data_IF_360323467376
#
_entry.id   IF_360323467376
#
_cell.length_a   1.000
_cell.length_b   1.000
_cell.length_c   1.000
_cell.angle_alpha   90.00
_cell.angle_beta   90.00
_cell.angle_gamma   90.00
#
_symmetry.space_group_name_H-M   'P 1'
#
loop_
_entity.id
_entity.type
_entity.pdbx_description
1 polymer ?
#
# COMPACT_ATOMS: atom_id res chain seq x y z
N UNK A 1 1.33 4.03 23.96
CA UNK A 1 1.43 4.06 22.72
C UNK A 1 -0.19 3.72 21.61
N UNK A 2 -0.30 4.52 21.39
CA UNK A 2 -1.72 3.82 20.75
C UNK A 2 -1.32 2.50 19.64
N UNK A 3 -2.16 1.49 20.02
CA UNK A 3 -2.17 0.65 19.00
C UNK A 3 -2.42 0.54 18.32
N UNK A 4 -2.11 -0.50 16.69
CA UNK A 4 -2.47 -0.23 15.50
C UNK A 4 -3.77 -0.33 14.91
N UNK A 5 -5.15 -1.32 15.81
CA UNK A 5 -6.08 -1.07 16.02
C UNK A 5 -6.73 0.09 16.49
N UNK A 6 -6.28 1.06 17.12
CA UNK A 6 -7.07 2.39 17.40
C UNK A 6 -6.81 3.56 16.16
N UNK A 7 -5.62 3.24 15.05
CA UNK A 7 -5.23 4.00 14.31
C UNK A 7 -6.51 4.39 13.34
N UNK A 8 -7.11 5.53 13.00
CA UNK A 8 -7.78 5.74 12.05
C UNK A 8 -7.33 5.21 10.43
N UNK A 9 -8.04 4.66 9.48
CA UNK A 9 -7.93 5.01 8.27
C UNK A 9 -6.67 6.06 7.40
N UNK A 10 -7.09 6.82 8.09
CA UNK A 10 -6.57 8.33 7.76
C UNK A 10 -4.84 8.11 7.92
N UNK A 11 -4.84 8.14 9.37
CA UNK A 11 -3.69 8.25 10.41
C UNK A 11 -2.48 7.10 9.64
N UNK A 12 -2.84 5.82 9.43
CA UNK A 12 -2.08 4.51 8.64
C UNK A 12 -1.73 5.23 7.36
N UNK A 13 -2.71 6.06 6.78
CA UNK A 13 -2.30 5.96 4.98
C UNK A 13 -1.38 7.24 5.46
N UNK A 14 -0.95 8.88 6.44
CA UNK A 14 -0.12 9.50 6.38
C UNK A 14 1.06 9.01 6.65
N UNK A 15 0.96 8.04 7.48
CA UNK A 15 2.29 6.94 8.03
C UNK A 15 2.98 6.33 7.11
N UNK A 16 2.07 5.52 6.27
CA UNK A 16 2.40 4.44 5.02
C UNK A 16 3.01 5.39 3.77
N UNK A 17 2.20 6.86 3.45
CA UNK A 17 2.45 7.14 2.13
C UNK A 17 4.07 7.51 1.76
N UNK A 18 4.83 7.81 2.66
CA UNK A 18 5.91 8.38 2.45
C UNK A 18 6.97 7.05 2.17
N UNK A 19 6.33 5.42 2.67
CA UNK A 19 7.19 4.53 2.32
C UNK A 19 6.41 3.77 0.76
N UNK A 20 5.40 4.35 0.31
CA UNK A 20 4.73 3.86 -0.79
C UNK A 20 5.29 5.17 -1.84
N UNK A 21 5.32 6.12 -1.51
CA UNK A 21 5.11 6.84 -2.47
C UNK A 21 6.77 7.12 -3.13
N UNK A 22 8.31 7.07 -2.06
CA UNK A 22 9.15 6.97 -2.09
C UNK A 22 9.76 5.63 -3.02
N UNK A 23 9.25 4.82 -2.99
CA UNK A 23 9.30 3.17 -4.18
C UNK A 23 8.89 3.54 -5.51
N UNK A 24 9.88 2.93 -6.26
CA UNK A 24 9.33 2.87 -7.78
C UNK A 24 9.96 1.82 -8.29
N UNK A 25 9.09 1.20 -9.23
CA UNK A 25 9.31 -0.22 -10.02
C UNK A 25 9.90 0.36 -11.18
N UNK A 26 10.85 1.04 -12.02
CA UNK A 26 11.18 1.65 -12.99
C UNK A 26 10.40 2.96 -13.05
N UNK A 27 9.39 3.10 -14.02
CA UNK A 27 8.51 3.93 -14.04
C UNK A 27 7.03 3.68 -13.66
N UNK A 28 6.95 2.77 -13.13
CA UNK A 28 5.79 2.47 -12.11
C UNK A 28 5.97 3.04 -10.77
N UNK A 29 4.86 4.43 -10.28
CA UNK A 29 4.76 4.79 -9.25
C UNK A 29 3.25 3.89 -8.59
N UNK A 30 3.48 4.36 -7.10
CA UNK A 30 2.65 3.62 -6.27
C UNK A 30 1.75 4.66 -5.51
N UNK A 31 0.47 4.58 -5.18
CA UNK A 31 -0.37 5.36 -4.86
C UNK A 31 -1.42 4.56 -3.48
N UNK A 32 -1.16 5.35 -2.46
CA UNK A 32 -2.39 4.62 -1.33
C UNK A 32 -3.83 4.92 -1.18
N UNK A 33 -4.68 3.65 -1.31
CA UNK A 33 -6.27 3.92 -1.61
C UNK A 33 -6.47 3.90 -0.07
N UNK A 34 -7.06 5.28 0.60
CA UNK A 34 -6.63 5.38 1.92
C UNK A 34 -8.44 5.19 2.35
N UNK A 35 -9.04 5.35 1.32
CA UNK A 35 -10.53 5.03 1.74
C UNK A 35 -11.03 4.10 1.63
N UNK A 36 -9.87 2.75 0.96
CA UNK A 36 -10.16 1.19 1.19
C UNK A 36 -9.57 0.62 2.61
N UNK A 37 -8.40 1.42 3.20
CA UNK A 37 -7.91 0.65 4.66
C UNK A 37 -8.91 0.62 5.44
N UNK A 38 -8.43 -0.70 6.21
CA UNK A 38 -9.65 -1.33 7.38
C UNK A 38 -8.76 -2.15 7.84
N UNK A 39 -9.29 -2.59 8.95
CA UNK A 39 -8.82 -3.94 10.10
C UNK A 39 -8.97 -5.21 9.78
N UNK A 40 -8.27 -5.84 9.35
CA UNK A 40 -8.77 -7.15 9.56
C UNK A 40 -7.50 -8.67 10.17
N UNK A 41 -8.25 -8.69 10.95
CA UNK A 41 -7.28 -9.78 11.71
C UNK A 41 -6.28 -9.58 12.75
N UNK A 42 -6.46 -7.88 13.39
CA UNK A 42 -5.38 -7.36 14.11
C UNK A 42 -4.26 -6.22 12.67
N UNK A 43 -4.52 -6.77 11.54
CA UNK A 43 -3.27 -5.84 10.92
C UNK A 43 -4.26 -4.69 9.75
N UNK A 44 -3.99 -3.48 9.58
CA UNK A 44 -4.00 -2.56 8.83
C UNK A 44 -4.14 -2.88 7.63
N UNK A 45 -4.93 -3.46 6.76
CA UNK A 45 -4.89 -3.82 5.34
C UNK A 45 -5.06 -2.16 4.40
N UNK A 46 -3.54 -1.90 3.69
CA UNK A 46 -3.47 -0.84 2.91
C UNK A 46 -3.17 -1.37 1.49
N UNK A 47 -4.66 -0.75 0.93
CA UNK A 47 -4.47 -0.65 -0.73
C UNK A 47 -3.45 -0.39 -1.86
N UNK A 48 -2.57 -0.62 -2.70
CA UNK A 48 -1.70 0.06 -3.14
C UNK A 48 -1.75 0.23 -4.80
N UNK A 49 -2.46 1.44 -5.43
CA UNK A 49 -2.40 1.31 -6.44
C UNK A 49 -1.57 1.80 -7.74
N UNK A 50 -1.22 0.81 -8.16
CA UNK A 50 0.12 1.06 -8.98
C UNK A 50 -0.22 1.56 -9.83
N UNK A 51 0.56 3.06 -11.01
CA UNK A 51 -0.16 3.60 -11.94
C UNK A 51 -0.44 3.32 -13.60
N UNK A 52 0.23 1.68 -13.73
CA UNK A 52 -0.16 0.63 -14.71
C UNK A 52 0.27 -0.10 -14.35
N UNK A 53 -0.08 -1.44 -14.98
CA UNK A 53 0.02 -2.92 -14.58
C UNK A 53 1.21 -3.29 -14.11
N UNK A 54 1.78 -3.96 -12.87
CA UNK A 54 2.98 -4.23 -12.86
C UNK A 54 3.85 -5.50 -14.21
N UNK A 55 4.75 -5.27 -14.94
CA UNK A 55 5.33 -6.53 -15.64
C UNK A 55 7.09 -6.33 -15.70
N UNK A 56 7.60 -7.01 -14.52
CA UNK A 56 7.16 -7.98 -14.17
C UNK A 56 6.33 -8.13 -12.80
N UNK A 57 5.54 -8.82 -12.55
CA UNK A 57 4.77 -8.77 -11.26
C UNK A 57 5.59 -9.40 -10.23
N UNK A 58 6.88 -10.07 -10.19
CA UNK A 58 7.85 -10.92 -8.66
C UNK A 58 7.79 -9.34 -8.15
N UNK A 59 8.79 -8.77 -8.64
CA UNK A 59 9.43 -7.70 -8.39
C UNK A 59 7.91 -6.69 -7.81
N UNK A 60 7.25 -6.63 -8.43
CA UNK A 60 6.33 -5.95 -7.87
C UNK A 60 5.83 -6.52 -6.43
N UNK A 61 5.66 -7.72 -6.19
CA UNK A 61 5.72 -8.47 -4.84
C UNK A 61 6.59 -8.33 -3.26
N UNK A 62 7.46 -8.21 -4.66
CA UNK A 62 8.79 -7.90 -3.63
C UNK A 62 8.97 -6.52 -2.92
N UNK A 63 8.87 -5.77 -3.97
CA UNK A 63 8.70 -4.32 -3.33
C UNK A 63 7.69 -3.95 -2.19
N UNK A 64 6.40 -5.03 -2.01
CA UNK A 64 5.60 -4.33 -1.42
C UNK A 64 5.49 -5.19 0.09
N UNK A 65 6.10 -6.11 0.06
CA UNK A 65 6.42 -7.04 1.40
C UNK A 65 7.85 -5.89 1.67
N UNK A 66 8.74 -5.65 1.25
CA UNK A 66 9.63 -4.57 1.75
C UNK A 66 9.19 -3.52 2.41
N UNK A 67 8.12 -2.72 1.84
CA UNK A 67 7.36 -1.42 2.51
C UNK A 67 6.55 -1.94 3.65
N UNK A 68 6.04 -3.55 4.15
CA UNK A 68 5.91 -3.80 5.23
C UNK A 68 6.32 -3.71 5.84
N UNK A 69 7.92 -4.50 5.50
CA UNK A 69 8.65 -4.47 6.57
C UNK A 69 9.58 -2.89 7.38
N UNK A 70 9.58 -2.15 6.44
CA UNK A 70 9.73 -1.03 6.82
C UNK A 70 9.12 0.23 7.50
N UNK A 71 7.57 -0.26 7.50
CA UNK A 71 6.78 0.17 7.97
C UNK A 71 6.54 0.10 9.28
N UNK A 72 6.54 -1.70 9.80
CA UNK A 72 6.43 -2.18 10.48
C UNK A 72 7.97 -1.81 11.59
N UNK A 73 9.19 -1.72 11.55
CA UNK A 73 10.44 -1.45 12.24
C UNK A 73 10.46 0.23 11.78
N UNK A 74 9.81 0.99 11.64
CA UNK A 74 10.07 2.54 11.89
C UNK A 74 8.88 3.04 12.30
N UNK A 75 7.83 2.56 11.94
CA UNK A 75 6.40 2.78 12.66
C UNK A 75 6.17 2.66 13.80
N UNK A 76 6.48 1.64 14.18
CA UNK A 76 5.72 0.42 15.16
C UNK A 76 4.36 -0.41 14.30
N UNK A 77 3.74 -0.40 13.11
CA UNK A 77 2.39 -0.29 12.80
C UNK A 77 2.36 -1.66 12.26
N UNK A 78 1.13 -2.57 12.44
CA UNK A 78 1.15 -3.78 11.90
C UNK A 78 0.19 -3.34 10.55
N UNK A 79 1.08 -3.68 9.33
CA UNK A 79 0.05 -3.41 7.75
C UNK A 79 0.26 -4.54 7.38
N UNK A 80 -0.84 -4.56 6.22
CA UNK A 80 -0.74 -5.79 5.08
C UNK A 80 -0.87 -4.43 4.18
N UNK A 81 0.18 -4.33 3.16
CA UNK A 81 0.32 -3.91 1.80
C UNK A 81 -0.31 -4.71 0.97
N UNK A 82 -1.20 -4.52 0.61
CA UNK A 82 -2.22 -5.12 -0.78
C UNK A 82 -2.31 -4.67 -1.97
N UNK A 83 -2.42 -5.55 -3.08
CA UNK A 83 -2.20 -4.81 -4.44
C UNK A 83 -3.71 -4.16 -4.57
N UNK A 84 -4.01 -3.57 -5.25
CA UNK A 84 -5.34 -2.80 -5.36
C UNK A 84 -5.12 -2.86 -7.22
N UNK A 85 -6.32 -2.54 -8.02
CA UNK A 85 -6.30 -2.24 -9.18
C UNK A 85 -5.48 -1.12 -9.62
N UNK A 86 -4.76 -1.24 -10.80
CA UNK A 86 -4.09 0.07 -11.82
C UNK A 86 -5.00 1.10 -11.51
N UNK A 87 -4.40 2.62 -11.41
CA UNK A 87 -4.84 4.18 -11.72
C UNK A 87 -5.79 3.77 -13.37
N UNK A 88 -5.29 3.22 -14.46
CA UNK A 88 -5.58 2.94 -15.33
C UNK A 88 -6.76 2.19 -15.57
N UNK A 89 -7.85 2.73 -14.97
CA UNK A 89 -9.32 2.22 -15.44
C UNK A 89 -8.55 1.24 -16.59
N UNK A 90 -9.27 0.37 -17.04
CA UNK A 90 -9.22 -0.39 -18.37
C UNK A 90 -10.55 0.52 -18.71
N UNK A 91 -9.94 1.31 -19.80
CA UNK A 91 -10.24 1.67 -21.42
C UNK A 91 -11.96 0.99 -21.55
N UNK A 92 -12.99 0.92 -21.38
CA UNK A 92 -13.67 0.41 -21.55
C UNK A 92 -13.84 -0.43 -23.13
N UNK A 93 -13.97 -1.27 -23.88
CA UNK A 93 -14.03 -2.28 -24.79
C UNK A 93 -15.68 -2.46 -24.37
N UNK A 94 -16.46 -1.79 -25.14
CA UNK A 94 -17.79 -2.09 -25.42
C UNK A 94 -17.76 -3.18 -26.01
#
# INVERSE_FOLDING_TARGET
>A
MMTTDELMPQDVAIRVNPYVTGKSLGDISLHVDDARIHLRNGYRRVPVRPSREPDPLFPYYEMLADIEDEVQEKEGIRVTIASGDPLEEKSGTS
#
